data_IF_296313479190
#
_entry.id   IF_296313479190
#
_cell.length_a   1.000
_cell.length_b   1.000
_cell.length_c   1.000
_cell.angle_alpha   90.00
_cell.angle_beta   90.00
_cell.angle_gamma   90.00
#
_symmetry.space_group_name_H-M   'P 1'
#
loop_
_entity.id
_entity.type
_entity.pdbx_description
1 polymer ?
#
# COMPACT_ATOMS: atom_id res chain seq x y z
N UNK A 1 9.49 -11.47 4.10
CA UNK A 1 9.65 -9.95 4.60
C UNK A 1 7.78 -9.63 5.26
N UNK A 2 6.91 -9.78 4.65
CA UNK A 2 5.34 -9.40 5.47
C UNK A 2 5.58 -9.75 6.93
N UNK A 3 5.39 -11.21 6.87
CA UNK A 3 5.28 -11.92 8.36
C UNK A 3 6.02 -11.48 9.61
N UNK A 4 7.43 -10.96 9.64
CA UNK A 4 8.05 -10.65 10.06
C UNK A 4 7.67 -9.25 10.65
N UNK A 5 7.40 -8.22 9.53
CA UNK A 5 6.90 -6.77 9.56
C UNK A 5 5.70 -6.75 10.01
N UNK A 6 4.49 -7.63 10.09
CA UNK A 6 3.71 -7.88 10.63
C UNK A 6 3.91 -7.91 12.45
N UNK A 7 4.82 -8.97 12.50
CA UNK A 7 5.23 -9.56 13.67
C UNK A 7 5.91 -8.27 14.86
N UNK A 8 6.68 -7.97 14.18
CA UNK A 8 7.40 -6.71 14.59
C UNK A 8 6.25 -5.67 15.08
N UNK A 9 5.36 -5.16 14.48
CA UNK A 9 4.34 -4.29 14.54
C UNK A 9 3.31 -4.20 15.91
N UNK A 10 3.27 -5.76 15.87
CA UNK A 10 2.01 -6.38 16.47
C UNK A 10 0.63 -6.45 15.95
N UNK A 11 0.72 -6.05 14.66
CA UNK A 11 -0.52 -6.35 13.84
C UNK A 11 -0.97 -7.21 13.14
N UNK A 12 -2.34 -7.63 12.16
CA UNK A 12 -2.25 -8.40 11.41
C UNK A 12 -2.35 -7.85 9.60
N UNK A 13 -2.42 -8.59 8.65
CA UNK A 13 -2.54 -7.69 7.06
C UNK A 13 -4.04 -6.88 7.18
N UNK A 14 -4.78 -7.90 7.96
CA UNK A 14 -6.17 -6.65 8.18
C UNK A 14 -6.29 -5.53 8.62
N UNK A 15 -5.67 -4.90 9.43
CA UNK A 15 -5.33 -4.18 10.44
C UNK A 15 -4.49 -3.06 9.62
N UNK A 16 -4.47 -3.07 8.10
CA UNK A 16 -4.10 -2.26 7.47
C UNK A 16 -5.32 -1.22 6.62
N UNK A 17 -4.74 -0.05 6.77
CA UNK A 17 -6.49 0.80 6.96
C UNK A 17 -6.04 1.34 5.18
N UNK A 18 -4.71 1.82 4.66
CA UNK A 18 -4.11 2.40 3.62
C UNK A 18 -3.07 1.66 2.96
N UNK A 19 -2.45 1.02 2.22
CA UNK A 19 -1.27 0.64 1.34
C UNK A 19 -0.77 1.26 0.10
N UNK A 20 0.17 2.06 0.59
CA UNK A 20 1.42 2.85 -0.54
C UNK A 20 2.46 1.74 -0.78
N UNK A 21 1.89 1.11 -2.09
CA UNK A 21 2.33 0.07 -2.50
C UNK A 21 3.38 0.18 -3.93
N UNK A 22 5.12 -0.15 -4.06
CA UNK A 22 5.66 0.24 -4.91
C UNK A 22 5.16 -0.19 -6.25
N UNK A 23 4.76 0.78 -7.00
CA UNK A 23 4.58 0.81 -8.44
C UNK A 23 4.99 0.71 -9.84
N UNK A 24 6.26 0.57 -9.93
CA UNK A 24 7.23 0.43 -11.20
C UNK A 24 6.65 0.19 -12.23
N UNK A 25 5.42 -1.00 -12.28
CA UNK A 25 4.50 -1.12 -13.06
C UNK A 25 3.35 -2.04 -12.21
N UNK A 26 1.99 -1.70 -12.82
CA UNK A 26 0.88 -2.48 -12.68
C UNK A 26 0.71 -3.30 -12.04
N UNK A 27 1.44 -4.63 -12.28
CA UNK A 27 1.48 -5.66 -12.65
C UNK A 27 1.81 -5.96 -10.93
N UNK A 28 3.04 -5.22 -10.81
CA UNK A 28 3.74 -5.47 -9.31
C UNK A 28 2.84 -5.07 -8.54
N UNK A 29 1.69 -4.17 -8.11
CA UNK A 29 0.43 -4.04 -7.26
C UNK A 29 0.02 -5.40 -6.86
N UNK A 30 -0.11 -6.26 -7.77
CA UNK A 30 -0.94 -7.14 -7.41
C UNK A 30 -0.48 -8.43 -6.78
N UNK A 31 1.30 -8.33 -7.34
CA UNK A 31 2.19 -9.79 -6.79
C UNK A 31 1.65 -9.14 -5.21
N UNK A 32 2.33 -7.97 -4.87
CA UNK A 32 2.65 -7.13 -3.71
C UNK A 32 1.27 -6.98 -2.41
N UNK A 33 0.00 -7.06 -3.28
CA UNK A 33 -1.17 -7.27 -2.64
C UNK A 33 -1.92 -9.01 -1.87
N UNK A 34 -0.65 -9.92 -2.74
CA UNK A 34 -0.74 -11.27 -2.34
C UNK A 34 0.28 -11.95 -1.88
N UNK A 35 1.35 -11.23 -1.87
CA UNK A 35 2.62 -11.33 -1.08
C UNK A 35 2.73 -11.07 0.75
N UNK A 36 2.42 -9.56 0.28
CA UNK A 36 1.71 -8.81 1.91
C UNK A 36 0.54 -9.27 2.48
N UNK A 37 -0.34 -10.10 1.77
CA UNK A 37 -1.05 -11.05 2.41
C UNK A 37 -2.50 -9.74 2.86
N UNK A 38 -2.62 -8.64 2.07
CA UNK A 38 -3.70 -8.33 2.03
C UNK A 38 -4.72 -8.74 1.07
N UNK A 39 -4.49 -9.47 0.15
CA UNK A 39 -5.79 -10.11 -0.12
C UNK A 39 -5.24 -11.79 -0.06
N UNK A 40 -5.81 -13.04 -1.14
CA UNK A 40 -5.86 -14.41 -0.74
C UNK A 40 -4.62 -14.34 -2.39
N UNK A 41 -3.64 -15.19 -2.07
CA UNK A 41 -2.62 -15.91 -3.16
C UNK A 41 -3.75 -16.11 -4.38
N UNK A 42 -3.49 -15.65 -5.58
CA UNK A 42 -4.57 -15.98 -6.32
C UNK A 42 -5.70 -15.22 -6.61
N UNK A 43 -5.51 -14.40 -6.13
CA UNK A 43 -7.03 -13.22 -6.04
C UNK A 43 -6.69 -12.29 -5.77
N UNK A 44 -5.28 -11.66 -6.32
CA UNK A 44 -5.06 -10.05 -6.59
C UNK A 44 -6.11 -9.57 -7.62
N UNK A 45 -5.65 -10.46 -8.99
CA UNK A 45 -6.54 -9.64 -9.92
C UNK A 45 -8.15 -9.70 -9.99
N UNK A 46 -8.79 -10.42 -9.44
CA UNK A 46 -9.90 -10.48 -8.73
C UNK A 46 -10.32 -9.04 -7.74
N UNK A 47 -9.27 -9.18 -6.66
CA UNK A 47 -9.68 -8.13 -6.11
C UNK A 47 -9.70 -6.97 -6.68
N UNK A 48 -8.47 -6.59 -7.57
CA UNK A 48 -8.14 -5.26 -8.23
C UNK A 48 -9.70 -5.03 -9.38
N UNK A 49 -9.94 -5.83 -9.69
CA UNK A 49 -11.02 -5.63 -10.67
C UNK A 49 -12.67 -5.63 -9.85
N UNK A 50 -12.73 -6.17 -9.25
CA UNK A 50 -13.93 -5.74 -7.91
C UNK A 50 -14.39 -4.73 -7.18
N UNK A 51 -12.60 -3.84 -7.65
CA UNK A 51 -12.55 -2.05 -6.97
C UNK A 51 -12.26 -2.03 -5.35
N UNK A 52 -11.28 -3.45 -5.35
CA UNK A 52 -10.77 -3.22 -3.63
C UNK A 52 -9.50 -2.45 -3.40
N UNK A 53 -9.15 -1.91 -4.43
CA UNK A 53 -7.82 -0.97 -4.68
C UNK A 53 -8.34 0.59 -4.72
N UNK A 54 -9.87 0.62 -4.70
CA UNK A 54 -9.94 2.26 -4.84
C UNK A 54 -10.57 3.04 -3.96
N UNK A 55 -10.26 4.31 -3.62
CA UNK A 55 -9.89 5.37 -3.49
C UNK A 55 -11.49 5.93 -3.86
N UNK A 56 -12.60 6.32 -3.05
CA UNK A 56 -13.20 6.17 -1.28
C UNK A 56 -13.39 5.07 -1.30
N UNK A 57 -13.68 3.86 -1.99
CA UNK A 57 -14.94 2.70 -1.68
C UNK A 57 -14.34 1.44 -1.83
N UNK A 58 -12.84 1.26 -2.39
CA UNK A 58 -12.52 0.13 -1.75
C UNK A 58 -12.27 -0.35 -0.32
N UNK A 59 -11.82 -1.78 -0.54
CA UNK A 59 -11.56 -2.76 0.85
C UNK A 59 -10.45 -2.10 1.40
N UNK A 60 -9.12 -1.54 0.94
CA UNK A 60 -8.10 -1.46 0.90
C UNK A 60 -7.72 -0.17 -0.26
N UNK A 61 -7.64 1.17 0.07
CA UNK A 61 -7.38 1.96 -1.03
C UNK A 61 -5.32 2.06 -0.95
N UNK A 62 -4.97 1.91 -1.91
CA UNK A 62 -3.50 1.53 -2.30
C UNK A 62 -3.30 2.85 -3.24
N UNK A 63 -2.26 3.34 -3.45
CA UNK A 63 -1.45 4.40 -3.86
C UNK A 63 -2.70 5.40 -3.84
N UNK A 64 -3.26 6.03 -3.36
CA UNK A 64 -3.97 6.96 -3.02
C UNK A 64 -3.85 8.51 -3.88
N UNK A 65 -2.11 8.77 -3.64
CA UNK A 65 -2.15 9.82 -4.41
C UNK A 65 -1.54 9.57 -6.11
N UNK A 66 -1.87 8.11 -6.58
CA UNK A 66 -1.69 7.77 -7.56
C UNK A 66 -0.53 7.30 -8.37
N UNK A 67 0.50 6.99 -7.12
CA UNK A 67 1.93 5.97 -7.53
C UNK A 67 2.80 6.55 -8.62
N UNK A 68 3.57 6.02 -8.27
CA UNK A 68 4.59 6.38 -9.54
C UNK A 68 4.28 6.53 -10.93
N UNK A 69 3.42 5.52 -11.28
CA UNK A 69 2.33 5.50 -12.55
C UNK A 69 1.67 6.68 -13.13
N UNK A 70 1.47 7.74 -12.16
CA UNK A 70 0.54 8.63 -12.10
C UNK A 70 1.17 10.23 -11.44
N UNK A 71 1.74 10.09 -10.82
CA UNK A 71 2.32 10.70 -10.44
C UNK A 71 4.04 11.61 -10.56
N UNK A 72 4.60 12.26 -10.03
CA UNK A 72 6.16 12.79 -10.06
C UNK A 72 7.18 11.02 -9.95
N UNK A 73 7.85 10.57 -10.71
CA UNK A 73 8.72 9.34 -10.76
C UNK A 73 9.94 9.20 -9.34
N UNK A 74 9.53 9.51 -8.28
CA UNK A 74 10.36 9.95 -7.29
C UNK A 74 11.02 8.41 -6.40
N UNK A 75 11.07 7.99 -7.20
CA UNK A 75 11.79 6.08 -6.62
C UNK A 75 11.39 5.90 -5.05
N UNK A 76 9.84 5.94 -5.13
CA UNK A 76 8.92 5.65 -3.68
C UNK A 76 8.98 6.34 -2.68
N UNK A 77 9.58 8.08 -2.91
CA UNK A 77 9.58 9.09 -1.78
C UNK A 77 8.66 9.54 -1.46
N UNK A 78 7.09 9.97 -2.83
CA UNK A 78 6.31 10.43 -2.84
C UNK A 78 4.89 9.22 -1.96
N UNK A 79 5.20 7.69 -2.39
CA UNK A 79 4.58 7.13 -1.38
C UNK A 79 4.44 7.40 0.26
N UNK A 80 6.03 7.72 0.56
CA UNK A 80 6.05 7.70 2.15
C UNK A 80 5.28 8.88 2.73
N UNK A 81 5.71 10.28 1.50
CA UNK A 81 5.22 11.30 1.75
C UNK A 81 2.87 11.04 1.68
N UNK A 82 2.67 10.48 1.16
CA UNK A 82 1.51 10.25 1.04
C UNK A 82 0.89 9.42 2.27
N UNK A 83 1.55 8.44 2.84
CA UNK A 83 1.35 8.12 4.36
C UNK A 83 1.46 8.65 5.19
N UNK A 84 2.32 10.02 5.17
CA UNK A 84 2.24 10.89 6.38
C UNK A 84 0.98 11.34 6.20
N UNK A 85 0.31 11.72 4.92
CA UNK A 85 -0.02 12.69 4.76
C UNK A 85 -1.85 12.46 5.38
N UNK A 86 -1.97 10.73 5.04
CA UNK A 86 -3.26 9.73 5.26
C UNK A 86 -3.14 9.87 6.51
N UNK A 87 -2.13 9.45 7.34
CA UNK A 87 -2.34 9.78 8.67
C UNK A 87 -2.03 10.51 9.30
N UNK A 88 -1.96 11.90 8.96
CA UNK A 88 -1.87 13.63 9.65
C UNK A 88 -3.29 13.95 9.27
N UNK A 89 -4.25 13.13 8.20
CA UNK A 89 -5.79 13.61 7.71
C UNK A 89 -5.41 15.23 7.13
N UNK A 90 -4.53 14.92 6.12
CA UNK A 90 -3.68 15.86 5.10
C UNK A 90 -3.75 15.79 3.79
N UNK A 91 -4.52 14.46 3.24
CA UNK A 91 -4.29 13.61 1.79
C UNK A 91 -5.30 14.05 0.97
N UNK A 92 -5.20 14.92 -0.40
CA UNK A 92 -5.99 14.93 -0.92
C UNK A 92 -7.35 13.88 -0.92
N UNK A 93 -6.52 12.43 -0.99
CA UNK A 93 -7.43 11.43 -1.49
C UNK A 93 -7.55 10.56 0.39
N UNK A 94 -7.90 11.29 0.94
CA UNK A 94 -8.07 11.13 2.84
C UNK A 94 -8.97 9.96 2.60
N UNK A 95 -8.27 8.63 3.00
CA UNK A 95 -8.98 8.32 3.55
C UNK A 95 -9.66 7.98 4.96
N UNK A 96 -10.81 8.35 5.17
CA UNK A 96 -11.17 8.44 6.71
C UNK A 96 -11.08 7.18 7.84
N UNK A 97 -10.59 7.80 9.13
CA UNK A 97 -10.00 7.19 9.94
C UNK A 97 -9.09 6.28 10.01
N UNK A 98 -8.29 6.40 8.33
CA UNK A 98 -7.05 5.62 8.66
C UNK A 98 -6.04 5.97 9.86
N UNK A 99 -5.53 4.78 10.38
CA UNK A 99 -4.30 4.46 11.91
C UNK A 99 -3.25 3.91 11.29
N UNK A 100 -2.93 2.96 10.03
CA UNK A 100 -2.03 2.41 10.21
C UNK A 100 -1.66 2.13 7.81
N UNK A 101 -0.96 2.57 7.86
CA UNK A 101 -0.49 2.86 6.88
C UNK A 101 0.71 1.80 6.02
N UNK A 102 1.06 1.01 5.43
CA UNK A 102 1.74 0.12 4.50
C UNK A 102 2.74 0.62 3.61
N UNK A 103 3.75 0.98 3.62
CA UNK A 103 4.63 1.13 2.69
C UNK A 103 5.31 0.64 2.26
N UNK A 104 5.78 0.09 0.79
CA UNK A 104 6.61 -1.09 0.21
C UNK A 104 7.57 0.24 -0.62
N UNK A 105 8.77 -0.24 -0.86
CA UNK A 105 9.74 -0.09 -1.77
C UNK A 105 10.72 -0.66 -2.35
N UNK A 106 11.47 -0.65 -3.44
CA UNK A 106 12.38 -1.34 -4.37
C UNK A 106 11.58 -2.45 -5.36
N UNK A 107 12.37 -2.25 -6.38
CA UNK A 107 11.79 -3.47 -7.29
C UNK A 107 12.35 -4.94 -7.28
N UNK A 108 11.00 -5.49 -7.58
CA UNK A 108 10.92 -6.98 -7.30
C UNK A 108 12.37 -7.70 -7.33
N UNK A 109 14.13 -7.79 -7.73
CA UNK A 109 15.06 -8.03 -8.09
C UNK A 109 15.98 -7.47 -7.24
N UNK A 110 15.67 -6.63 -6.54
CA UNK A 110 16.92 -5.80 -5.74
C UNK A 110 16.45 -5.71 -4.00
N UNK A 111 17.24 -5.75 -3.15
CA UNK A 111 16.11 -5.21 -1.97
C UNK A 111 15.53 -4.51 -2.03
N UNK A 112 14.48 -4.80 -1.24
CA UNK A 112 13.18 -4.18 -1.16
C UNK A 112 12.73 -3.73 0.05
N UNK A 113 12.34 -2.86 0.89
CA UNK A 113 11.89 -2.71 2.17
C UNK A 113 10.42 -2.22 2.03
N UNK A 114 9.87 -2.55 3.70
CA UNK A 114 8.58 -2.00 3.75
C UNK A 114 8.88 -1.56 5.33
N UNK A 115 7.89 -0.65 5.48
CA UNK A 115 7.41 -0.09 6.61
C UNK A 115 5.93 0.24 6.92
N UNK A 116 5.51 -0.32 8.05
CA UNK A 116 4.34 0.33 8.83
C UNK A 116 4.51 1.66 9.49
N UNK A 117 3.65 2.88 9.00
CA UNK A 117 3.57 3.98 9.99
C UNK A 117 2.21 3.85 10.82
N UNK A 118 2.13 4.48 11.77
CA UNK A 118 1.15 4.19 12.58
C UNK A 118 0.82 5.83 13.39
N UNK A 119 -0.39 6.47 13.38
CA UNK A 119 -0.63 7.27 13.62
C UNK A 119 -0.70 7.42 15.45
#
# INVERSE_FOLDING_TARGET
>A
MAPRLYAMAGIEPKDVDVAELYDHFSGMVILQLEDYGLCKIGEGGSFVENGGIKWPDGNLPVNTHGGNLSEVYLLGMTHMVEAVRQLRGASTSQVEDAEIDLVTSGPSNLPSSSMLLRR
#
